data_IF_964507343836
#
_entry.id   IF_964507343836
#
_cell.length_a   1.000
_cell.length_b   1.000
_cell.length_c   1.000
_cell.angle_alpha   90.00
_cell.angle_beta   90.00
_cell.angle_gamma   90.00
#
_symmetry.space_group_name_H-M   'P 1'
#
loop_
_entity.id
_entity.type
_entity.pdbx_description
1 polymer ?
#
# COMPACT_ATOMS: atom_id res chain seq x y z
N UNK A 1 -2.26 7.21 -0.73
CA UNK A 1 -1.51 7.35 0.99
C UNK A 1 -0.01 6.41 0.78
N UNK A 2 0.80 6.58 1.39
CA UNK A 2 2.22 5.54 1.16
C UNK A 2 3.03 4.69 2.48
N UNK A 3 2.89 3.64 2.75
CA UNK A 3 3.58 2.88 3.31
C UNK A 3 5.47 2.55 2.74
N UNK A 4 6.54 3.01 3.82
CA UNK A 4 7.81 2.39 3.09
C UNK A 4 8.75 1.64 4.29
N UNK A 5 8.88 0.60 3.62
CA UNK A 5 9.90 -0.61 4.73
C UNK A 5 11.34 -0.03 3.91
N UNK A 6 12.07 -0.09 4.85
CA UNK A 6 13.84 0.03 3.68
C UNK A 6 14.48 -0.88 5.08
N UNK A 7 15.26 -1.82 4.43
CA UNK A 7 16.30 -2.60 4.95
C UNK A 7 17.62 -2.15 4.52
N UNK A 8 19.12 -2.20 5.04
CA UNK A 8 20.07 -2.26 4.87
C UNK A 8 20.98 -3.23 5.55
N UNK A 9 20.63 -4.66 5.97
CA UNK A 9 20.77 -5.79 6.04
C UNK A 9 21.67 -6.33 4.75
N UNK A 10 22.78 -7.35 4.85
CA UNK A 10 23.26 -7.93 3.43
C UNK A 10 22.50 -9.28 3.48
N UNK A 11 22.45 -9.87 1.92
CA UNK A 11 21.79 -9.26 0.99
C UNK A 11 20.30 -8.32 1.15
N UNK A 12 20.14 -6.93 1.19
CA UNK A 12 18.99 -6.28 1.66
C UNK A 12 18.17 -6.26 0.79
N UNK A 13 17.89 -7.07 -0.62
CA UNK A 13 17.09 -7.61 -1.55
C UNK A 13 16.40 -9.09 -0.66
N UNK A 14 16.70 -9.44 0.11
CA UNK A 14 15.77 -10.38 1.21
C UNK A 14 14.40 -9.74 2.06
N UNK A 15 14.35 -8.67 2.02
CA UNK A 15 13.47 -7.87 2.43
C UNK A 15 12.17 -8.37 1.02
N UNK A 16 12.82 -8.66 -0.21
CA UNK A 16 11.70 -9.21 -1.18
C UNK A 16 10.90 -10.74 -0.65
N UNK A 17 11.68 -11.68 -0.07
CA UNK A 17 11.78 -12.82 -0.10
C UNK A 17 10.69 -12.65 1.47
N UNK A 18 11.27 -12.03 2.50
CA UNK A 18 10.28 -11.62 4.09
C UNK A 18 8.95 -11.08 3.05
N UNK A 19 8.62 -10.30 2.70
CA UNK A 19 7.27 -9.42 2.07
C UNK A 19 6.32 -10.33 1.73
N UNK A 20 6.84 -11.28 0.77
CA UNK A 20 6.26 -12.32 -0.05
C UNK A 20 6.18 -11.59 -1.20
N UNK A 21 7.20 -10.09 -2.09
CA UNK A 21 7.05 -9.67 -3.24
C UNK A 21 8.47 -9.62 -3.35
N UNK A 22 8.30 -9.80 -4.89
CA UNK A 22 9.50 -9.96 -5.82
C UNK A 22 9.69 -8.12 -6.16
N UNK A 23 11.10 -7.76 -5.96
CA UNK A 23 11.66 -6.74 -6.45
C UNK A 23 11.43 -6.12 -7.85
N UNK A 24 11.63 -6.92 -8.80
CA UNK A 24 11.49 -6.52 -10.27
C UNK A 24 10.20 -6.86 -10.84
N UNK A 25 8.73 -6.59 -9.53
CA UNK A 25 7.59 -7.22 -10.21
C UNK A 25 6.53 -5.87 -9.46
N UNK A 26 6.03 -4.72 -9.97
CA UNK A 26 5.01 -3.88 -9.87
C UNK A 26 3.72 -4.64 -9.38
N UNK A 27 3.24 -4.64 -8.69
CA UNK A 27 1.38 -5.24 -8.85
C UNK A 27 0.58 -4.63 -8.03
N UNK A 28 -0.48 -5.04 -8.31
CA UNK A 28 -1.59 -4.09 -7.89
C UNK A 28 -2.89 -4.93 -7.76
N UNK A 29 -3.38 -5.14 -6.16
CA UNK A 29 -4.07 -5.30 -5.62
C UNK A 29 -5.71 -4.36 -5.66
N UNK A 30 -6.41 -4.87 -5.87
CA UNK A 30 -8.14 -4.80 -5.48
C UNK A 30 -8.48 -4.52 -4.46
N UNK A 31 -8.97 -3.53 -3.75
CA UNK A 31 -9.41 -3.30 -2.44
C UNK A 31 -10.97 -2.90 -2.43
N UNK A 32 -11.84 -3.40 -1.35
CA UNK A 32 -13.16 -2.45 -1.58
C UNK A 32 -13.36 -0.92 -1.73
N UNK A 33 -12.25 -0.23 -1.03
CA UNK A 33 -12.54 1.14 -1.11
C UNK A 33 -11.47 1.82 -2.09
N UNK A 34 -10.76 1.10 -3.40
CA UNK A 34 -9.50 1.44 -4.20
C UNK A 34 -8.74 0.45 -4.45
N UNK A 35 -7.71 0.43 -4.69
CA UNK A 35 -6.21 -0.36 -5.28
C UNK A 35 -5.02 0.22 -4.15
N UNK A 36 -4.52 -1.29 -3.95
CA UNK A 36 -2.61 -1.29 -3.36
C UNK A 36 -2.38 -1.72 -4.94
N UNK A 37 -0.92 -0.58 -4.49
CA UNK A 37 0.35 -0.93 -5.43
C UNK A 37 1.47 -1.52 -4.41
N UNK A 38 1.91 -2.40 -5.05
CA UNK A 38 3.57 -2.42 -4.08
C UNK A 38 4.41 -2.75 -5.61
N UNK A 39 5.84 -1.96 -4.84
CA UNK A 39 6.67 -2.23 -5.94
C UNK A 39 8.08 -1.80 -4.78
N UNK A 40 9.11 -1.52 -5.18
CA UNK A 40 10.46 -1.58 -5.04
C UNK A 40 10.74 -0.19 -5.27
N UNK A 41 11.42 1.30 -5.31
CA UNK A 41 11.61 1.75 -5.59
C UNK A 41 13.36 1.81 -6.03
N UNK A 42 13.64 1.43 -4.63
CA UNK A 42 14.91 0.94 -4.48
C UNK A 42 15.23 -0.41 -3.99
N UNK A 43 16.16 -1.39 -5.01
CA UNK A 43 16.55 -2.72 -4.86
C UNK A 43 17.96 -3.56 -5.05
N UNK A 44 18.53 -2.77 -4.34
CA UNK A 44 20.41 -3.37 -4.65
C UNK A 44 20.72 -4.00 -3.08
N UNK A 45 22.17 -4.64 -3.19
CA UNK A 45 22.64 -5.56 -2.17
C UNK A 45 22.89 -4.50 -1.17
N UNK A 46 23.37 -3.56 -0.77
CA UNK A 46 23.21 -2.72 0.26
C UNK A 46 22.10 -2.27 0.51
N UNK A 47 20.78 -1.79 0.48
CA UNK A 47 19.63 -1.14 0.53
C UNK A 47 18.64 -1.28 -0.24
N UNK A 48 17.62 -2.02 0.25
CA UNK A 48 16.36 -2.69 -0.52
C UNK A 48 15.13 -1.81 0.35
N UNK A 49 14.06 -0.97 -0.54
CA UNK A 49 12.77 -0.12 0.14
C UNK A 49 11.59 -1.05 -0.29
N UNK A 50 10.65 -1.19 0.32
CA UNK A 50 9.84 -1.45 -0.38
C UNK A 50 8.41 -0.66 0.26
N UNK A 51 7.51 -0.15 -0.99
CA UNK A 51 6.58 0.60 -1.15
C UNK A 51 5.14 0.14 -0.66
N UNK A 52 4.32 0.34 -0.57
CA UNK A 52 2.73 0.51 -0.55
C UNK A 52 2.06 1.34 -0.43
N UNK A 53 1.59 1.74 -1.86
CA UNK A 53 1.15 2.63 -1.82
C UNK A 53 -0.89 2.51 -2.18
N UNK A 54 -1.43 3.40 -1.53
CA UNK A 54 -2.77 3.15 -1.37
C UNK A 54 -3.54 4.37 -2.09
N UNK A 55 -4.27 3.71 -3.08
CA UNK A 55 -5.31 4.93 -4.04
C UNK A 55 -6.96 4.27 -3.54
N UNK A 56 -7.42 5.64 -2.86
CA UNK A 56 -8.51 5.20 -2.29
C UNK A 56 -9.78 6.13 -3.52
N UNK A 57 -10.71 4.89 -3.93
CA UNK A 57 -11.75 5.58 -4.55
C UNK A 57 -13.01 6.47 -3.77
N UNK A 58 -12.66 8.07 -3.82
CA UNK A 58 -13.04 8.69 -2.64
C UNK A 58 -14.64 8.23 -3.12
N UNK A 59 -15.29 8.25 -4.45
CA UNK A 59 -16.25 8.49 -4.74
C UNK A 59 -17.17 7.22 -4.53
N UNK A 60 -16.47 6.10 -4.99
CA UNK A 60 -16.89 4.51 -4.21
C UNK A 60 -17.09 4.53 -2.99
N UNK A 61 -16.16 5.40 -2.36
CA UNK A 61 -16.24 5.01 -0.58
C UNK A 61 -17.76 5.44 0.00
N UNK A 62 -18.22 6.65 -0.78
CA UNK A 62 -19.48 7.29 -0.21
C UNK A 62 -20.49 7.04 -0.94
N UNK A 63 -20.62 6.39 -2.71
CA UNK A 63 -21.85 6.42 -3.18
C UNK A 63 -23.38 4.47 -2.41
N UNK A 64 -24.06 5.93 -1.91
CA UNK A 64 -25.61 4.99 -1.41
C UNK A 64 -25.64 5.59 -0.43
N UNK A 65 -24.94 6.34 0.54
CA UNK A 65 -25.28 6.84 1.44
C UNK A 65 -26.30 7.93 1.39
N UNK A 66 -27.15 8.42 2.57
CA UNK A 66 -27.05 10.21 2.71
C UNK A 66 -26.16 10.74 2.72
N UNK A 67 -25.73 11.55 1.54
CA UNK A 67 -24.75 12.35 1.22
C UNK A 67 -24.81 13.79 1.87
N UNK A 68 -23.87 14.08 2.63
CA UNK A 68 -22.90 15.67 3.43
C UNK A 68 -22.09 15.64 2.42
N UNK A 69 -21.63 16.95 2.56
CA UNK A 69 -20.08 17.15 2.03
C UNK A 69 -19.16 16.79 2.64
N UNK A 70 -19.26 16.87 3.35
CA UNK A 70 -17.67 16.15 4.58
C UNK A 70 -17.84 14.84 3.83
N UNK A 71 -18.44 14.22 3.06
CA UNK A 71 -18.44 12.82 2.87
C UNK A 71 -17.70 12.81 1.68
N UNK A 72 -17.80 13.60 0.72
CA UNK A 72 -17.19 13.57 -0.58
C UNK A 72 -15.66 14.09 -0.47
N UNK A 73 -15.71 15.04 0.03
CA UNK A 73 -14.05 16.12 0.65
C UNK A 73 -14.00 15.49 1.45
N UNK A 74 -12.72 14.86 2.05
CA UNK A 74 -11.94 14.72 3.33
C UNK A 74 -10.84 14.13 3.18
N UNK A 75 -9.89 13.82 4.02
CA UNK A 75 -8.75 13.55 4.07
C UNK A 75 -8.31 11.88 4.12
N UNK A 76 -9.80 11.21 3.86
CA UNK A 76 -9.64 9.96 4.09
C UNK A 76 -8.42 9.32 2.49
N UNK A 77 -8.36 9.16 1.78
CA UNK A 77 -7.70 9.06 0.60
C UNK A 77 -6.12 9.05 0.59
N UNK A 78 -6.00 10.69 1.54
CA UNK A 78 -4.47 10.64 1.63
C UNK A 78 -3.86 10.64 3.28
N UNK A 79 -4.67 9.94 3.95
CA UNK A 79 -4.02 9.58 5.42
C UNK A 79 -4.09 8.06 5.94
N UNK A 80 -3.01 7.89 6.49
CA UNK A 80 -2.78 6.87 7.31
C UNK A 80 -3.71 5.68 8.07
N UNK A 81 -4.83 5.99 7.71
CA UNK A 81 -6.01 5.34 8.60
C UNK A 81 -5.92 3.81 8.59
N UNK A 82 -6.95 3.31 9.20
CA UNK A 82 -7.00 1.65 9.12
C UNK A 82 -7.47 0.74 8.12
N UNK A 83 -7.60 1.66 6.64
CA UNK A 83 -7.61 1.61 5.46
C UNK A 83 -6.21 0.75 5.14
N UNK A 84 -5.11 1.20 5.92
CA UNK A 84 -3.40 1.32 5.65
C UNK A 84 -3.33 -0.16 6.55
N UNK A 85 -3.82 -0.71 7.32
CA UNK A 85 -4.09 -1.83 8.07
C UNK A 85 -4.64 -2.83 7.33
N UNK A 86 -5.50 -2.89 6.68
CA UNK A 86 -6.24 -3.57 6.03
C UNK A 86 -5.79 -3.74 4.54
N UNK A 87 -5.03 -3.67 4.14
CA UNK A 87 -4.28 -3.31 2.87
C UNK A 87 -2.80 -4.30 3.06
N UNK A 88 -2.23 -3.93 4.56
CA UNK A 88 -0.91 -4.69 5.12
C UNK A 88 -1.39 -5.86 5.12
N UNK A 89 -2.58 -5.95 5.68
CA UNK A 89 -3.02 -7.95 5.94
C UNK A 89 -3.44 -8.34 4.84
N UNK A 90 -3.89 -8.12 3.88
CA UNK A 90 -3.91 -8.15 2.11
C UNK A 90 -2.72 -8.48 1.71
N UNK A 91 -1.97 -7.46 1.26
CA UNK A 91 -0.99 -7.68 0.42
C UNK A 91 0.26 -8.08 1.17
N UNK A 92 0.32 -7.92 2.40
CA UNK A 92 1.90 -8.90 2.78
C UNK A 92 1.50 -10.28 3.98
N UNK A 93 0.17 -10.70 3.75
CA UNK A 93 -0.57 -11.81 4.31
C UNK A 93 0.50 -12.88 5.21
N UNK A 94 1.57 -13.04 3.91
CA UNK A 94 2.38 -14.63 3.79
C UNK A 94 3.71 -13.58 4.83
N UNK A 95 4.20 -12.36 4.72
CA UNK A 95 5.01 -12.15 5.43
C UNK A 95 4.96 -12.22 7.50
#
# INVERSE_FOLDING_TARGET
>A
MLLTITTTHSPATDLGYLLGKHPDRFQSFDLSFGRAQVFYPEATADRCTAALLLEIDSVKLVRGQATTLDQYVNDRPYVASSSMSVAIAQVFRSA
#
